data_IF_268520584422
#
_entry.id   IF_268520584422
#
_cell.length_a   1.000
_cell.length_b   1.000
_cell.length_c   1.000
_cell.angle_alpha   90.00
_cell.angle_beta   90.00
_cell.angle_gamma   90.00
#
_symmetry.space_group_name_H-M   'P 1'
#
loop_
_entity.id
_entity.type
_entity.pdbx_description
1 polymer ?
#
# COMPACT_ATOMS: atom_id res chain seq x y z
N UNK A 1 -27.16 -10.17 -17.54
CA UNK A 1 -25.50 -10.14 -18.13
C UNK A 1 -24.67 -10.93 -16.90
N UNK A 2 -24.12 -12.16 -17.19
CA UNK A 2 -23.33 -12.87 -16.62
C UNK A 2 -22.48 -12.17 -16.31
N UNK A 3 -21.77 -12.08 -14.65
CA UNK A 3 -20.85 -11.11 -14.73
C UNK A 3 -19.68 -11.50 -14.59
N UNK A 4 -18.59 -10.77 -15.12
CA UNK A 4 -17.06 -11.06 -15.81
C UNK A 4 -16.35 -11.65 -15.10
N UNK A 5 -15.76 -12.83 -14.84
CA UNK A 5 -15.07 -13.35 -13.82
C UNK A 5 -13.74 -13.01 -14.06
N UNK A 6 -12.59 -13.11 -13.00
CA UNK A 6 -11.41 -12.86 -13.17
C UNK A 6 -10.76 -14.08 -13.78
N UNK A 7 -9.72 -13.66 -14.61
CA UNK A 7 -8.52 -14.26 -15.28
C UNK A 7 -7.50 -14.15 -14.56
N UNK A 8 -6.56 -15.37 -14.60
CA UNK A 8 -5.42 -15.51 -13.93
C UNK A 8 -4.26 -14.16 -13.73
N UNK A 9 -4.13 -13.64 -15.16
CA UNK A 9 -3.99 -12.21 -15.04
C UNK A 9 -4.44 -11.47 -14.31
N UNK A 10 -5.10 -10.95 -14.37
CA UNK A 10 -6.50 -10.21 -13.31
C UNK A 10 -5.72 -10.59 -12.02
N UNK A 11 -5.89 -11.92 -11.68
CA UNK A 11 -5.90 -12.30 -10.24
C UNK A 11 -4.42 -11.75 -9.87
N UNK A 12 -3.79 -12.08 -10.67
CA UNK A 12 -1.96 -11.60 -10.55
C UNK A 12 -1.87 -9.99 -10.61
N UNK A 13 -2.20 -9.32 -11.04
CA UNK A 13 -2.34 -7.92 -11.36
C UNK A 13 -2.84 -7.48 -10.20
N UNK A 14 -4.19 -8.03 -9.36
CA UNK A 14 -4.88 -7.57 -8.11
C UNK A 14 -3.65 -7.75 -6.81
N UNK A 15 -2.80 -8.87 -7.32
CA UNK A 15 -2.17 -9.21 -6.19
C UNK A 15 -0.76 -8.21 -5.44
N UNK A 16 -0.80 -7.86 -7.21
CA UNK A 16 0.75 -6.64 -7.51
C UNK A 16 0.06 -5.49 -6.78
N UNK A 17 -1.14 -4.98 -7.63
CA UNK A 17 -1.89 -3.80 -6.99
C UNK A 17 -2.35 -3.38 -5.44
N UNK A 18 -2.64 -4.65 -4.99
CA UNK A 18 -2.61 -4.68 -3.12
C UNK A 18 -1.26 -4.61 -2.62
N UNK A 19 -0.23 -5.38 -2.65
CA UNK A 19 0.57 -5.76 -1.74
C UNK A 19 1.67 -4.97 -2.36
N UNK A 20 1.92 -4.27 -3.33
CA UNK A 20 3.40 -3.56 -4.19
C UNK A 20 2.87 -1.83 -3.91
N UNK A 21 3.45 -1.37 -2.83
CA UNK A 21 3.66 -0.05 -2.19
C UNK A 21 4.26 0.60 -2.78
N UNK A 22 4.42 1.53 -3.79
CA UNK A 22 5.83 2.40 -4.45
C UNK A 22 6.13 3.12 -3.79
N UNK A 23 5.76 4.33 -2.04
CA UNK A 23 5.83 4.76 -1.68
C UNK A 23 6.98 4.38 -0.37
N UNK A 24 7.08 2.89 -0.43
CA UNK A 24 7.92 2.80 0.33
C UNK A 24 9.45 2.22 0.22
N UNK A 25 9.56 1.88 -0.87
CA UNK A 25 10.92 1.56 -1.39
C UNK A 25 12.30 2.69 -1.01
N UNK A 26 11.49 3.89 -0.90
CA UNK A 26 12.59 5.19 -0.92
C UNK A 26 13.12 5.20 0.94
N UNK A 27 11.34 5.39 1.79
CA UNK A 27 12.27 5.18 3.08
C UNK A 27 13.10 4.15 3.92
N UNK A 28 13.10 2.61 3.32
CA UNK A 28 14.35 2.17 3.16
C UNK A 28 15.27 1.98 2.63
N UNK A 29 15.48 3.16 1.75
CA UNK A 29 17.33 3.53 1.39
C UNK A 29 17.64 4.05 2.30
N UNK A 30 17.10 4.75 2.95
CA UNK A 30 18.11 5.48 4.48
C UNK A 30 19.20 4.71 5.12
N UNK A 31 18.52 3.05 5.26
CA UNK A 31 19.86 2.78 5.45
C UNK A 31 20.74 2.36 5.14
N UNK A 32 20.99 2.90 3.95
CA UNK A 32 22.34 2.23 2.89
C UNK A 32 22.24 1.46 2.64
N UNK A 33 23.24 0.11 2.45
CA UNK A 33 23.32 -0.76 1.71
C UNK A 33 22.87 -1.66 2.39
N UNK A 34 22.92 -1.64 3.84
CA UNK A 34 21.85 -2.75 4.79
C UNK A 34 20.76 -2.82 4.42
N UNK A 35 19.92 -2.04 3.87
CA UNK A 35 18.71 -2.67 3.25
C UNK A 35 18.71 -3.76 2.54
N UNK A 36 20.12 -3.94 1.51
CA UNK A 36 19.60 -5.03 0.56
C UNK A 36 19.62 -6.11 1.44
N UNK A 37 20.27 -6.50 2.49
CA UNK A 37 20.32 -7.78 3.43
C UNK A 37 18.77 -8.15 4.18
N UNK A 38 18.22 -6.72 4.42
CA UNK A 38 17.32 -7.10 5.31
C UNK A 38 15.90 -6.66 4.23
N UNK A 39 15.58 -6.53 3.08
CA UNK A 39 15.10 -6.58 1.86
C UNK A 39 14.93 -7.95 1.53
N UNK A 40 16.21 -8.57 1.15
CA UNK A 40 16.51 -10.25 0.85
C UNK A 40 15.77 -11.17 2.08
N UNK A 41 16.50 -10.73 3.35
CA UNK A 41 16.25 -11.66 4.43
C UNK A 41 14.37 -11.64 4.74
N UNK A 42 13.79 -10.74 4.63
CA UNK A 42 12.71 -10.86 4.64
C UNK A 42 11.61 -11.16 3.49
N UNK A 43 12.20 -11.03 2.32
CA UNK A 43 11.24 -12.21 1.65
C UNK A 43 11.28 -13.21 1.72
N UNK A 44 12.69 -13.97 2.06
CA UNK A 44 12.38 -15.48 2.75
C UNK A 44 11.94 -15.54 4.13
N UNK A 45 12.13 -14.62 5.08
CA UNK A 45 11.55 -14.89 6.57
C UNK A 45 10.08 -14.32 6.46
N UNK A 46 9.78 -14.09 5.75
CA UNK A 46 8.34 -13.14 6.22
C UNK A 46 7.03 -13.54 4.65
N UNK A 47 7.86 -12.54 3.48
CA UNK A 47 7.15 -12.66 2.00
C UNK A 47 6.77 -14.04 1.74
N UNK A 48 7.50 -15.37 1.53
CA UNK A 48 7.32 -16.13 1.35
C UNK A 48 6.41 -17.46 2.06
N UNK A 49 6.79 -17.35 3.43
CA UNK A 49 6.05 -17.92 4.29
C UNK A 49 4.69 -17.65 4.47
N UNK A 50 4.58 -16.26 4.56
CA UNK A 50 2.93 -15.59 4.74
C UNK A 50 2.06 -15.84 3.02
N UNK A 51 2.72 -15.51 2.14
CA UNK A 51 2.45 -15.91 1.07
C UNK A 51 2.08 -17.22 0.72
N UNK A 52 2.69 -18.55 1.18
CA UNK A 52 2.18 -19.45 1.15
C UNK A 52 1.43 -20.39 2.50
N UNK A 53 1.27 -19.43 3.46
CA UNK A 53 -0.04 -19.55 4.26
C UNK A 53 -1.51 -18.98 3.94
N UNK A 54 -1.16 -17.71 3.38
CA UNK A 54 -2.25 -16.97 2.57
C UNK A 54 -2.55 -17.59 1.67
N UNK A 55 -1.92 -18.34 0.66
CA UNK A 55 -2.34 -19.49 -0.70
C UNK A 55 -3.56 -20.09 0.09
N UNK A 56 -2.54 -20.79 1.09
CA UNK A 56 -3.51 -22.26 1.91
C UNK A 56 -4.77 -21.97 2.17
N UNK A 57 -4.63 -20.87 2.95
CA UNK A 57 -5.91 -20.85 3.78
C UNK A 57 -7.32 -20.03 2.63
N UNK A 58 -6.47 -19.48 2.06
CA UNK A 58 -7.74 -18.67 0.87
C UNK A 58 -8.28 -19.74 -0.01
N UNK A 59 -7.40 -20.84 -0.47
CA UNK A 59 -7.94 -21.88 -0.74
C UNK A 59 -8.98 -22.98 -0.04
N UNK A 60 -8.89 -23.27 1.16
CA UNK A 60 -9.47 -23.79 1.80
C UNK A 60 -10.65 -23.00 2.49
N UNK A 61 -10.32 -21.51 2.33
CA UNK A 61 -11.77 -20.60 3.12
C UNK A 61 -11.93 -19.70 1.92
N UNK A 62 -12.58 -20.09 0.60
CA UNK A 62 -12.55 -19.26 -0.57
C UNK A 62 -13.76 -18.65 -0.09
N UNK A 63 -13.79 -17.46 0.22
CA UNK A 63 -15.33 -16.51 0.45
C UNK A 63 -14.88 -15.09 0.77
N UNK A 64 -15.65 -14.22 0.88
CA UNK A 64 -15.67 -12.96 1.59
C UNK A 64 -14.71 -12.80 3.17
N UNK A 65 -15.27 -13.75 3.44
CA UNK A 65 -14.85 -13.61 5.26
C UNK A 65 -13.26 -13.46 5.67
N UNK A 66 -12.31 -13.74 4.44
CA UNK A 66 -10.96 -13.80 4.45
C UNK A 66 -10.51 -14.46 6.20
N UNK A 67 -9.80 -12.98 6.44
CA UNK A 67 -9.26 -13.38 7.64
C UNK A 67 -9.64 -13.77 8.85
N UNK A 68 -11.02 -12.91 8.71
CA UNK A 68 -12.20 -13.58 10.28
C UNK A 68 -12.27 -14.49 9.82
N UNK A 69 -12.62 -15.17 8.64
CA UNK A 69 -12.63 -16.71 8.71
C UNK A 69 -11.97 -17.93 9.32
N UNK A 70 -10.60 -17.62 8.87
CA UNK A 70 -9.74 -18.50 9.15
C UNK A 70 -9.58 -18.47 10.54
N UNK A 71 -9.14 -17.24 11.59
CA UNK A 71 -9.04 -17.09 12.37
C UNK A 71 -10.48 -17.56 13.59
N UNK A 72 -11.85 -17.22 13.08
CA UNK A 72 -13.04 -17.59 13.72
C UNK A 72 -13.25 -19.33 13.26
N UNK A 73 -12.90 -19.95 12.21
CA UNK A 73 -13.12 -21.56 12.22
C UNK A 73 -11.75 -22.04 13.16
N UNK A 74 -10.81 -21.55 13.76
CA UNK A 74 -9.52 -22.40 14.39
C UNK A 74 -10.11 -21.78 16.08
N UNK A 75 -10.70 -20.97 15.94
CA UNK A 75 -11.08 -20.73 17.69
C UNK A 75 -12.79 -20.00 17.93
N UNK A 76 -13.78 -21.44 17.21
CA UNK A 76 -14.86 -20.48 16.88
C UNK A 76 -15.84 -20.17 18.29
N UNK A 77 -15.37 -20.87 19.32
CA UNK A 77 -15.62 -20.00 20.97
C UNK A 77 -15.21 -19.12 21.37
N UNK A 78 -13.99 -18.54 20.92
CA UNK A 78 -13.80 -17.50 21.02
C UNK A 78 -14.00 -16.16 20.71
N UNK A 79 -13.12 -14.66 20.99
CA UNK A 79 -13.46 -13.61 20.54
C UNK A 79 -11.59 -13.50 19.39
N UNK A 80 -11.63 -14.19 19.09
CA UNK A 80 -10.39 -13.75 18.34
C UNK A 80 -10.58 -13.69 16.62
N UNK A 81 -11.72 -14.05 16.57
CA UNK A 81 -12.20 -13.61 15.24
C UNK A 81 -12.88 -12.22 15.36
N UNK A 82 -13.54 -11.73 16.45
CA UNK A 82 -13.99 -10.53 16.61
C UNK A 82 -12.98 -9.32 16.76
N UNK A 83 -12.01 -9.33 17.20
CA UNK A 83 -10.62 -8.54 17.33
C UNK A 83 -9.71 -8.96 16.41
N UNK A 84 -9.48 -10.01 15.50
CA UNK A 84 -9.03 -9.79 13.76
C UNK A 84 -9.27 -8.71 13.48
N UNK A 85 -10.60 -9.09 12.93
CA UNK A 85 -11.35 -8.38 11.93
C UNK A 85 -11.31 -6.78 12.10
N UNK A 86 -11.48 -6.24 13.93
CA UNK A 86 -11.27 -5.21 14.49
C UNK A 86 -9.87 -4.24 14.01
N UNK A 87 -9.09 -5.26 14.48
CA UNK A 87 -7.86 -4.51 14.14
C UNK A 87 -7.61 -4.82 12.18
N UNK A 88 -7.75 -4.90 11.96
CA UNK A 88 -7.66 -5.52 10.42
C UNK A 88 -8.75 -4.16 9.46
N UNK A 89 -10.00 -3.63 9.92
CA UNK A 89 -10.35 -2.83 9.53
C UNK A 89 -9.94 -1.91 9.80
N UNK A 90 -9.68 -1.47 11.12
CA UNK A 90 -9.40 0.46 11.87
C UNK A 90 -7.72 0.56 10.72
N UNK A 91 -6.84 -0.47 10.96
CA UNK A 91 -6.01 -0.03 10.42
C UNK A 91 -6.17 0.35 9.03
N UNK A 92 -7.24 0.48 8.01
CA UNK A 92 -6.89 0.99 6.72
C UNK A 92 -7.58 2.30 6.67
N UNK A 93 -8.85 2.89 7.93
CA UNK A 93 -8.97 4.35 7.31
C UNK A 93 -7.99 5.14 7.88
N UNK A 94 -7.17 4.55 8.89
CA UNK A 94 -5.52 5.63 9.06
C UNK A 94 -4.49 5.15 8.18
N UNK A 95 -4.70 4.21 7.69
CA UNK A 95 -3.22 4.05 6.19
C UNK A 95 -4.11 4.92 5.25
N UNK A 96 -5.55 5.14 4.74
CA UNK A 96 -6.16 5.84 3.87
C UNK A 96 -6.15 7.36 3.80
N UNK A 97 -5.86 7.66 5.48
CA UNK A 97 -5.66 9.37 5.77
C UNK A 97 -4.42 9.16 6.14
N UNK A 98 -3.75 8.74 5.78
CA UNK A 98 -2.01 9.15 5.54
C UNK A 98 -1.39 8.79 4.52
N UNK A 99 -2.49 8.25 3.62
CA UNK A 99 -1.88 8.44 1.80
C UNK A 99 -2.57 9.59 1.69
N UNK A 100 -3.71 10.11 2.02
CA UNK A 100 -4.59 11.23 1.47
C UNK A 100 -3.77 12.13 1.59
N UNK A 101 -2.40 12.36 2.82
CA UNK A 101 -1.58 13.51 3.12
C UNK A 101 -0.72 13.87 1.90
N UNK A 102 -0.27 12.97 1.29
CA UNK A 102 1.23 13.23 -0.02
C UNK A 102 -0.20 13.57 -0.96
N UNK A 103 -1.02 13.48 -1.37
CA UNK A 103 -2.33 14.32 -2.65
C UNK A 103 -2.20 15.60 -2.97
N UNK A 104 -1.95 16.48 -1.78
CA UNK A 104 -1.77 17.65 -2.23
C UNK A 104 -0.43 17.90 -2.97
N UNK A 105 0.35 17.26 -2.16
CA UNK A 105 2.05 17.50 -2.77
C UNK A 105 2.32 16.80 -4.06
N UNK A 106 1.71 15.73 -4.64
CA UNK A 106 1.82 15.25 -5.59
C UNK A 106 1.28 15.74 -7.11
N UNK A 107 -0.27 16.68 -6.81
CA UNK A 107 -0.61 17.43 -7.82
C UNK A 107 0.17 18.81 -7.56
N UNK A 108 0.56 19.15 -6.39
CA UNK A 108 1.64 20.20 -6.73
C UNK A 108 2.90 20.03 -7.62
N UNK A 109 3.12 19.40 -7.47
CA UNK A 109 4.06 18.71 -8.74
C UNK A 109 3.65 18.58 -10.05
N UNK A 110 2.34 17.95 -10.63
CA UNK A 110 1.89 18.20 -11.80
C UNK A 110 1.34 19.47 -11.91
N UNK A 111 0.67 20.28 -11.03
CA UNK A 111 0.85 21.71 -11.85
C UNK A 111 1.24 22.41 -11.53
N UNK A 112 2.68 22.30 -10.89
CA UNK A 112 3.69 23.38 -10.66
C UNK A 112 2.69 24.53 -9.17
N UNK A 113 2.13 24.12 -8.24
CA UNK A 113 1.01 24.89 -7.92
C UNK A 113 1.89 24.35 -6.32
N UNK A 114 1.52 24.74 -5.40
CA UNK A 114 1.50 24.43 -4.14
C UNK A 114 0.61 24.96 -3.08
N UNK A 115 -0.59 23.66 -2.90
CA UNK A 115 -2.19 24.17 -2.42
C UNK A 115 -1.22 24.99 -0.58
N UNK A 116 -2.63 25.94 -0.32
CA UNK A 116 -2.52 26.03 0.77
C UNK A 116 -3.37 25.17 1.62
N UNK A 117 -3.19 25.08 3.19
CA UNK A 117 -3.88 24.25 4.33
C UNK A 117 -5.31 24.29 3.97
N UNK A 118 -5.91 25.23 3.46
CA UNK A 118 -7.70 24.42 3.28
C UNK A 118 -7.76 23.53 2.22
N UNK A 119 -6.61 23.96 1.07
CA UNK A 119 -7.06 23.20 -0.43
C UNK A 119 -6.46 22.29 0.11
N UNK A 120 -5.34 21.84 0.51
CA UNK A 120 -4.91 20.20 0.77
C UNK A 120 -5.39 19.19 2.07
N UNK A 121 -6.50 20.37 2.47
CA UNK A 121 -7.51 19.41 3.28
C UNK A 121 -8.50 19.08 2.36
N UNK A 122 -9.04 19.81 1.57
CA UNK A 122 -9.93 19.76 0.85
C UNK A 122 -9.63 18.75 -0.84
N UNK A 123 -8.32 18.29 -1.08
CA UNK A 123 -7.97 17.41 -1.55
C UNK A 123 -7.68 16.39 -0.95
N UNK A 124 -7.23 16.37 0.75
CA UNK A 124 -7.65 14.61 1.12
C UNK A 124 -8.84 14.59 1.33
N UNK A 125 -9.51 14.98 1.43
CA UNK A 125 -11.13 14.90 1.67
C UNK A 125 -11.40 14.07 0.11
N UNK A 126 -11.04 14.83 -0.74
CA UNK A 126 -11.55 14.48 -1.91
C UNK A 126 -11.23 13.02 -2.17
N UNK A 127 -9.59 12.94 -2.24
CA UNK A 127 -9.21 11.45 -2.28
C UNK A 127 -9.54 10.19 -1.41
N UNK A 128 -10.28 10.47 -0.22
CA UNK A 128 -10.77 9.38 0.60
C UNK A 128 -12.55 9.58 0.24
N UNK A 129 -13.05 10.08 -0.11
CA UNK A 129 -14.56 10.31 -0.65
C UNK A 129 -14.65 9.78 -2.17
N UNK A 130 -13.74 9.46 -2.63
CA UNK A 130 -13.79 9.17 -4.48
C UNK A 130 -13.27 7.71 -3.68
N UNK A 131 -12.75 7.04 -3.04
CA UNK A 131 -12.13 5.86 -2.55
C UNK A 131 -13.31 5.21 -1.97
N UNK A 132 -14.10 6.10 -1.31
CA UNK A 132 -15.13 5.45 -0.54
C UNK A 132 -16.57 5.00 -1.60
N UNK A 133 -16.51 5.94 -2.18
CA UNK A 133 -17.75 5.95 -3.28
C UNK A 133 -17.18 5.19 -4.61
N UNK A 134 -16.10 5.10 -4.92
CA UNK A 134 -15.67 3.76 -5.29
C UNK A 134 -15.71 2.10 -5.16
N UNK A 135 -15.57 2.16 -3.88
CA UNK A 135 -15.77 1.20 -2.68
C UNK A 135 -17.60 0.51 -2.76
N UNK A 136 -18.29 1.00 -3.43
CA UNK A 136 -20.10 0.76 -3.45
C UNK A 136 -20.34 0.04 -4.73
N UNK A 137 -19.39 -0.04 -5.74
CA UNK A 137 -19.24 -0.80 -6.82
C UNK A 137 -18.70 -2.27 -6.69
N UNK A 138 -18.91 -3.76 -7.58
CA UNK A 138 -18.60 -4.21 -7.19
C UNK A 138 -16.69 -4.61 -7.73
N UNK A 139 -15.86 -5.52 -7.51
CA UNK A 139 -14.50 -5.71 -7.76
C UNK A 139 -14.12 -5.97 -9.39
N UNK A 140 -15.38 -6.51 -9.82
CA UNK A 140 -15.46 -6.73 -11.30
C UNK A 140 -15.49 -5.75 -12.21
N UNK A 141 -16.01 -4.59 -11.76
CA UNK A 141 -16.41 -3.06 -12.21
C UNK A 141 -15.01 -1.99 -12.48
N UNK A 142 -14.14 -2.60 -11.25
CA UNK A 142 -13.12 -2.08 -11.04
C UNK A 142 -12.34 -2.87 -11.84
N UNK A 143 -11.96 -3.69 -11.99
CA UNK A 143 -10.97 -4.41 -12.71
C UNK A 143 -10.15 -3.50 -13.20
N UNK A 144 -10.35 -2.92 -14.12
CA UNK A 144 -9.62 -2.14 -15.51
C UNK A 144 -8.85 -1.00 -14.19
N UNK A 145 -9.34 -0.75 -13.06
CA UNK A 145 -8.82 0.65 -12.47
C UNK A 145 -7.38 -0.39 -11.39
N UNK A 146 -7.65 -1.56 -11.07
CA UNK A 146 -6.61 -2.30 -10.42
C UNK A 146 -5.59 -2.79 -11.42
N UNK A 147 -5.67 -3.36 -12.49
CA UNK A 147 -4.80 -3.88 -13.45
C UNK A 147 -4.06 -2.40 -14.12
N UNK A 148 -4.48 -1.35 -14.36
CA UNK A 148 -3.82 -0.35 -14.68
C UNK A 148 -2.78 0.48 -13.39
N UNK A 149 -3.51 0.45 -12.14
CA UNK A 149 -2.57 0.56 -11.29
C UNK A 149 -1.59 -0.47 -11.10
N UNK A 150 -1.64 -1.38 -10.82
CA UNK A 150 -0.89 -2.57 -11.02
C UNK A 150 0.58 -2.13 -12.03
N UNK A 151 0.08 -1.93 -13.42
CA UNK A 151 0.65 -2.10 -14.60
C UNK A 151 2.02 -0.47 -14.19
N UNK A 152 0.92 0.57 -13.94
CA UNK A 152 1.36 1.59 -13.34
C UNK A 152 3.01 1.49 -12.04
N UNK A 153 2.43 0.77 -11.16
CA UNK A 153 3.21 0.63 -10.33
C UNK A 153 4.78 -0.53 -11.19
N UNK A 154 4.63 -0.94 -11.66
CA UNK A 154 5.51 -2.07 -12.20
C UNK A 154 6.06 -1.20 -12.87
N UNK A 155 6.20 -0.46 -13.47
CA UNK A 155 6.60 0.86 -14.75
C UNK A 155 7.14 1.83 -13.66
N UNK A 156 6.79 2.14 -12.49
CA UNK A 156 7.15 3.58 -11.91
C UNK A 156 8.71 2.65 -11.57
N UNK A 157 8.51 1.16 -10.68
CA UNK A 157 9.30 0.71 -10.09
C UNK A 157 10.70 0.18 -10.71
N UNK A 158 10.30 -0.23 -12.14
CA UNK A 158 11.19 0.00 -12.79
C UNK A 158 11.82 1.18 -13.28
N UNK A 159 11.22 2.21 -13.83
CA UNK A 159 11.72 3.50 -14.50
C UNK A 159 12.59 4.34 -13.46
N UNK A 160 12.64 3.73 -11.77
CA UNK A 160 13.65 4.29 -10.60
C UNK A 160 14.87 3.77 -10.50
N UNK A 161 14.66 2.17 -10.96
CA UNK A 161 15.89 1.14 -10.83
C UNK A 161 16.52 1.90 -12.35
N UNK A 162 15.67 1.83 -13.18
CA UNK A 162 16.65 1.80 -14.74
C UNK A 162 17.39 3.55 -14.33
N UNK A 163 16.82 4.61 -13.83
CA UNK A 163 16.97 5.87 -13.46
C UNK A 163 18.51 5.96 -12.76
N UNK A 164 18.67 4.96 -11.68
CA UNK A 164 19.30 4.70 -10.77
C UNK A 164 20.52 4.22 -11.69
N UNK A 165 20.39 3.25 -12.49
CA UNK A 165 21.47 2.97 -13.56
C UNK A 165 22.36 3.54 -14.42
N UNK A 166 21.35 4.26 -15.07
CA UNK A 166 21.83 5.51 -15.46
C UNK A 166 22.06 6.22 -15.23
N UNK A 167 22.15 6.73 -13.89
CA UNK A 167 22.75 7.76 -13.12
C UNK A 167 24.15 7.41 -12.66
N UNK A 168 24.46 6.07 -12.20
CA UNK A 168 25.45 5.60 -11.60
C UNK A 168 26.56 5.43 -12.89
N UNK A 169 25.91 4.85 -13.99
CA UNK A 169 26.42 4.64 -15.89
C UNK A 169 27.49 5.98 -15.84
N UNK A 170 26.76 7.13 -15.55
CA UNK A 170 27.09 8.70 -15.62
C UNK A 170 27.76 9.72 -14.86
N UNK A 171 27.40 9.26 -13.37
CA UNK A 171 28.47 9.79 -12.60
C UNK A 171 28.83 9.04 -11.22
N UNK A 172 29.20 7.59 -11.30
CA UNK A 172 29.33 6.61 -9.95
C UNK A 172 28.58 6.89 -9.12
N UNK A 173 28.77 5.44 -8.31
CA UNK A 173 28.36 5.41 -6.92
C UNK A 173 28.23 6.59 -5.81
N UNK A 174 26.98 7.24 -5.97
CA UNK A 174 27.02 8.48 -4.92
C UNK A 174 27.56 7.66 -2.89
N UNK A 175 26.38 6.57 -2.98
CA UNK A 175 27.27 5.68 -1.54
C UNK A 175 28.00 4.60 -2.03
N UNK A 176 29.05 4.44 -0.58
CA UNK A 176 30.09 3.62 -1.17
C UNK A 176 29.35 1.76 -0.85
N UNK A 177 29.54 1.59 -1.83
CA UNK A 177 29.60 0.24 -2.40
C UNK A 177 30.04 -1.08 -2.16
N UNK A 178 31.43 -0.68 -0.43
CA UNK A 178 32.40 -1.84 -0.51
C UNK A 178 31.40 -2.79 0.72
N UNK A 179 32.20 -3.80 0.20
CA UNK A 179 31.50 -5.44 0.89
C UNK A 179 31.07 -5.13 2.81
N UNK A 180 31.55 -4.28 3.34
CA UNK A 180 31.19 -4.22 4.54
C UNK A 180 30.27 -3.16 4.90
N UNK A 181 29.82 -3.03 3.99
CA UNK A 181 28.15 -1.67 3.54
C UNK A 181 27.27 -2.49 3.72
N UNK A 182 27.31 -3.69 3.02
CA UNK A 182 25.96 -4.61 2.75
C UNK A 182 25.56 -5.72 4.17
N UNK A 183 26.63 -5.34 5.21
CA UNK A 183 26.05 -6.09 6.13
C UNK A 183 24.83 -5.74 7.16
N UNK A 184 24.28 -6.51 7.36
CA UNK A 184 23.20 -6.12 8.33
C UNK A 184 23.25 -5.20 9.60
N UNK A 185 22.92 -3.74 9.69
CA UNK A 185 22.97 -3.36 11.15
C UNK A 185 21.84 -3.35 11.86
N UNK A 186 22.16 -3.39 12.91
CA UNK A 186 21.33 -4.12 14.74
C UNK A 186 21.45 -2.99 15.13
N UNK A 187 21.45 -1.87 14.71
CA UNK A 187 21.02 -0.65 15.16
C UNK A 187 19.69 -0.21 15.29
N UNK A 188 18.75 0.51 15.76
CA UNK A 188 17.44 0.73 16.31
C UNK A 188 16.70 1.30 15.52
N UNK A 189 17.56 2.33 14.82
CA UNK A 189 17.34 2.79 13.31
C UNK A 189 17.03 1.70 12.24
N UNK A 190 17.70 0.70 12.37
CA UNK A 190 17.84 0.03 10.71
C UNK A 190 16.62 -1.03 11.35
N UNK A 191 16.51 -1.19 12.62
CA UNK A 191 15.23 -2.43 13.19
C UNK A 191 14.11 -1.84 12.67
N UNK A 192 14.05 -0.18 12.76
CA UNK A 192 12.75 0.18 12.76
C UNK A 192 12.02 -0.10 11.63
N UNK A 193 13.43 -0.06 10.35
CA UNK A 193 12.65 -0.27 8.88
C UNK A 193 12.69 -1.32 8.37
N UNK A 194 12.58 -2.64 9.68
CA UNK A 194 11.85 -3.90 9.14
C UNK A 194 10.79 -3.64 9.58
N UNK A 195 10.22 -3.24 10.37
CA UNK A 195 8.15 -3.09 10.34
C UNK A 195 7.72 -2.39 9.07
N UNK A 196 8.47 -1.38 8.33
CA UNK A 196 8.10 -0.94 6.69
C UNK A 196 8.37 -1.89 6.37
N UNK A 197 8.98 -2.84 6.14
CA UNK A 197 9.41 -4.19 4.96
C UNK A 197 8.22 -4.41 5.14
N UNK A 198 8.20 -5.54 6.18
CA UNK A 198 7.13 -6.31 6.79
C UNK A 198 5.45 -5.90 6.31
N UNK A 199 5.42 -4.14 6.80
CA UNK A 199 4.13 -3.79 6.49
C UNK A 199 3.73 -3.90 4.54
N UNK A 200 4.67 -3.32 3.70
CA UNK A 200 4.92 -3.48 2.34
C UNK A 200 4.92 -4.60 1.63
N UNK A 201 5.02 -5.61 2.92
CA UNK A 201 4.72 -7.12 2.11
C UNK A 201 3.50 -7.83 2.61
N UNK A 202 2.24 -6.85 3.29
CA UNK A 202 1.43 -7.70 3.75
C UNK A 202 0.10 -7.23 2.52
N UNK A 203 -0.98 -8.14 2.69
CA UNK A 203 -2.31 -7.77 1.32
C UNK A 203 -2.77 -9.29 0.28
N UNK A 204 -2.02 -10.24 0.56
CA UNK A 204 -2.26 -11.17 -0.09
C UNK A 204 -2.98 -11.71 0.41
N UNK A 205 -4.21 -11.76 1.73
CA UNK A 205 -5.20 -12.02 2.73
C UNK A 205 -6.33 -11.20 1.74
N UNK A 206 -6.14 -9.98 0.96
CA UNK A 206 -6.94 -9.38 0.58
C UNK A 206 -7.52 -9.94 -0.30
N UNK A 207 -6.50 -10.17 -1.64
CA UNK A 207 -7.22 -11.18 -2.85
C UNK A 207 -7.86 -12.61 -2.76
N UNK A 208 -7.67 -13.09 -1.27
CA UNK A 208 -8.26 -14.12 -1.10
C UNK A 208 -10.08 -13.75 -1.06
N UNK A 209 -10.15 -12.54 -0.58
CA UNK A 209 -11.84 -11.87 -0.37
C UNK A 209 -12.28 -12.02 -1.84
N UNK A 210 -11.74 -11.86 -2.92
CA UNK A 210 -12.05 -11.95 -4.10
C UNK A 210 -12.33 -12.88 -4.65
N UNK A 211 -12.07 -13.74 -4.13
CA UNK A 211 -12.71 -15.70 -4.35
C UNK A 211 -13.93 -15.92 -5.42
N UNK A 212 -14.80 -15.00 -5.18
CA UNK A 212 -16.42 -15.10 -5.75
C UNK A 212 -15.75 -14.38 -6.82
N UNK A 213 -15.41 -13.26 -7.50
CA UNK A 213 -14.95 -12.95 -8.68
C UNK A 213 -14.21 -13.97 -8.83
N UNK A 214 -13.70 -14.68 -9.23
CA UNK A 214 -12.43 -15.48 -9.76
C UNK A 214 -13.45 -16.75 -10.57
N UNK A 215 -12.63 -17.21 -11.69
CA UNK A 215 -13.19 -18.77 -12.44
C UNK A 215 -12.73 -19.65 -11.69
N UNK A 216 -11.78 -19.62 -11.13
CA UNK A 216 -11.14 -21.14 -10.29
C UNK A 216 -10.24 -20.46 -9.00
N UNK A 217 -10.90 -20.28 -8.19
CA UNK A 217 -10.09 -19.89 -6.98
C UNK A 217 -9.12 -20.63 -6.53
N UNK A 218 -9.12 -21.76 -6.56
CA UNK A 218 -8.51 -23.04 -5.35
C UNK A 218 -7.44 -22.88 -6.58
N UNK A 219 -7.20 -22.43 -7.89
CA UNK A 219 -5.70 -22.50 -8.74
C UNK A 219 -5.25 -21.33 -8.51
N UNK A 220 -6.27 -20.55 -9.21
CA UNK A 220 -5.70 -19.08 -9.40
C UNK A 220 -5.19 -18.26 -7.95
N UNK A 221 -5.64 -18.26 -6.73
CA UNK A 221 -5.19 -18.32 -5.41
C UNK A 221 -3.66 -18.26 -5.27
N UNK A 222 -3.43 -19.53 -5.27
CA UNK A 222 -1.81 -19.85 -5.43
C UNK A 222 -0.95 -19.52 -6.38
N UNK A 223 -1.22 -19.65 -7.62
CA UNK A 223 -0.74 -18.74 -8.75
C UNK A 223 -0.38 -17.94 -8.62
N UNK A 224 -1.14 -17.13 -8.33
CA UNK A 224 -1.46 -15.21 -8.96
C UNK A 224 -0.21 -14.53 -7.45
N UNK A 225 -0.17 -15.63 -5.98
CA UNK A 225 0.37 -15.22 -5.13
C UNK A 225 1.82 -15.29 -5.00
N UNK A 226 2.05 -16.93 -5.76
CA UNK A 226 3.50 -17.21 -6.06
C UNK A 226 3.63 -16.14 -6.84
N UNK A 227 3.57 -16.32 -8.29
CA UNK A 227 3.97 -14.74 -9.52
C UNK A 227 3.87 -13.87 -9.59
N UNK A 228 2.97 -13.21 -8.27
CA UNK A 228 2.67 -12.11 -8.39
C UNK A 228 3.69 -11.48 -7.04
N UNK A 229 3.96 -12.61 -5.88
CA UNK A 229 5.32 -12.77 -5.04
C UNK A 229 6.80 -12.76 -5.01
N UNK A 230 6.76 -13.33 -6.87
CA UNK A 230 7.88 -13.18 -6.99
C UNK A 230 8.12 -11.89 -7.87
N UNK A 231 7.50 -11.29 -8.68
CA UNK A 231 7.57 -9.67 -9.45
C UNK A 231 7.97 -8.70 -8.26
N UNK A 232 6.80 -8.52 -7.26
CA UNK A 232 6.81 -7.71 -6.08
C UNK A 232 8.16 -7.96 -5.11
N UNK A 233 8.76 -9.26 -5.39
CA UNK A 233 10.33 -9.30 -4.82
C UNK A 233 11.32 -8.62 -5.47
N UNK A 234 11.08 -8.49 -7.06
CA UNK A 234 12.32 -8.21 -7.84
C UNK A 234 11.86 -6.99 -8.44
N UNK A 235 10.93 -6.44 -8.09
CA UNK A 235 10.99 -5.26 -8.44
C UNK A 235 10.81 -4.24 -7.03
N UNK A 236 11.18 -4.54 -5.95
CA UNK A 236 11.38 -3.98 -4.37
C UNK A 236 12.95 -3.65 -4.61
N UNK A 237 13.67 -4.76 -5.10
CA UNK A 237 15.09 -4.91 -5.03
C UNK A 237 15.57 -4.10 -5.87
N UNK A 238 14.72 -3.78 -7.11
CA UNK A 238 15.16 -3.38 -8.21
C UNK A 238 14.89 -1.64 -8.13
N UNK A 239 14.26 -1.28 -7.33
CA UNK A 239 13.72 -0.35 -7.19
C UNK A 239 14.41 0.42 -5.94
N UNK A 240 14.99 -0.62 -4.84
CA UNK A 240 16.16 -0.47 -4.01
C UNK A 240 17.11 -0.07 -4.17
N UNK A 241 17.74 -0.81 -5.02
CA UNK A 241 18.90 -0.87 -6.14
C UNK A 241 18.93 0.62 -6.58
N UNK A 242 17.98 1.38 -7.29
CA UNK A 242 18.25 2.39 -7.85
C UNK A 242 18.10 3.77 -7.50
N UNK A 243 17.53 3.66 -6.00
CA UNK A 243 18.19 4.26 -5.03
C UNK A 243 18.69 4.52 -4.51
N UNK A 244 19.07 3.61 -3.66
CA UNK A 244 20.46 3.43 -3.26
C UNK A 244 21.55 3.53 -3.91
N UNK A 245 21.63 3.23 -4.99
CA UNK A 245 22.91 3.52 -5.58
C UNK A 245 23.39 5.30 -6.21
N UNK A 246 22.27 5.68 -6.37
CA UNK A 246 21.89 7.03 -7.12
C UNK A 246 21.77 8.23 -5.86
N UNK A 247 21.12 8.00 -4.91
CA UNK A 247 20.98 8.89 -3.93
C UNK A 247 21.48 8.97 -2.76
N UNK A 248 22.44 10.18 -2.00
CA UNK A 248 22.59 9.95 -0.49
C UNK A 248 21.89 9.30 0.70
N UNK A 249 22.51 8.91 0.82
CA UNK A 249 21.35 8.47 2.37
C UNK A 249 20.80 9.44 2.96
N UNK A 250 21.63 10.40 3.32
CA UNK A 250 21.51 11.41 4.11
C UNK A 250 19.90 12.70 3.49
N UNK A 251 19.75 12.20 1.71
CA UNK A 251 19.44 13.40 1.37
C UNK A 251 17.95 12.48 0.78
N UNK A 252 17.05 10.96 1.33
CA UNK A 252 16.05 10.34 1.42
C UNK A 252 15.16 10.93 2.26
N UNK A 253 14.76 11.51 1.64
CA UNK A 253 13.09 11.81 2.35
C UNK A 253 12.32 10.45 2.45
N UNK A 254 11.15 10.53 3.70
CA UNK A 254 10.86 9.51 4.19
C UNK A 254 9.14 9.81 3.57
N UNK A 255 8.72 11.19 3.05
CA UNK A 255 7.88 11.71 2.57
C UNK A 255 7.66 11.24 1.67
N UNK A 256 8.32 12.36 0.40
CA UNK A 256 8.32 12.29 -1.20
C UNK A 256 9.23 11.46 -1.74
N UNK A 257 10.07 10.89 -0.78
CA UNK A 257 11.45 9.58 -1.62
C UNK A 257 11.24 9.37 -3.13
N UNK A 258 10.50 8.66 -3.25
CA UNK A 258 10.33 8.63 -5.07
C UNK A 258 10.41 9.58 -6.10
N UNK A 259 9.51 10.59 -6.10
CA UNK A 259 9.63 11.73 -6.78
C UNK A 259 10.77 12.61 -6.19
N UNK A 260 11.48 12.90 -4.85
CA UNK A 260 12.58 13.59 -4.84
C UNK A 260 13.96 12.54 -5.60
N UNK A 261 13.76 11.15 -5.62
CA UNK A 261 14.98 10.53 -5.77
C UNK A 261 14.95 10.73 -7.12
N UNK A 262 13.72 10.77 -8.30
CA UNK A 262 13.58 10.72 -9.67
C UNK A 262 14.29 12.11 -9.66
N UNK A 263 13.60 13.47 -9.30
CA UNK A 263 14.11 14.88 -9.47
C UNK A 263 15.70 14.41 -9.41
N UNK A 264 16.66 14.23 -8.25
CA UNK A 264 17.47 14.23 -8.05
C UNK A 264 18.37 13.39 -9.20
N UNK A 265 18.09 12.44 -9.73
CA UNK A 265 18.82 11.14 -10.85
C UNK A 265 18.15 12.21 -11.93
N UNK A 266 17.60 13.06 -12.31
CA UNK A 266 17.48 13.69 -13.47
C UNK A 266 17.87 15.09 -13.46
N UNK A 267 18.62 15.34 -12.32
CA UNK A 267 19.45 16.89 -12.19
C UNK A 267 17.82 18.32 -12.41
N UNK A 268 16.54 17.82 -12.48
CA UNK A 268 15.23 18.39 -12.58
C UNK A 268 14.64 18.66 -11.23
N UNK A 269 14.91 19.48 -10.41
CA UNK A 269 13.62 20.04 -9.43
C UNK A 269 12.49 20.72 -10.16
N UNK A 270 11.23 19.74 -10.83
CA UNK A 270 10.13 20.01 -11.15
C UNK A 270 10.31 20.56 -12.96
N UNK A 271 9.35 19.72 -13.30
CA UNK A 271 9.72 19.68 -15.04
C UNK A 271 8.93 18.52 -15.18
N UNK A 272 8.29 18.53 -16.43
CA UNK A 272 7.33 18.24 -17.57
C UNK A 272 7.33 16.26 -16.86
N UNK A 273 8.41 15.48 -16.68
CA UNK A 273 8.84 14.18 -16.38
C UNK A 273 8.55 14.08 -14.94
N UNK A 274 8.59 14.54 -14.13
CA UNK A 274 8.57 14.59 -12.53
C UNK A 274 6.92 14.80 -12.21
N UNK A 275 6.03 15.80 -13.25
CA UNK A 275 4.85 16.42 -13.22
C UNK A 275 4.15 14.70 -13.28
N UNK A 276 4.66 14.11 -14.63
CA UNK A 276 4.23 12.81 -15.31
C UNK A 276 4.59 11.44 -14.06
N UNK A 277 5.63 11.52 -13.88
CA UNK A 277 6.17 10.35 -12.48
C UNK A 277 5.15 10.36 -11.14
N UNK A 278 4.76 12.15 -10.89
CA UNK A 278 3.87 12.48 -9.69
C UNK A 278 2.10 12.01 -10.31
N UNK A 279 1.96 11.94 -11.33
CA UNK A 279 0.57 11.99 -11.47
C UNK A 279 0.28 10.60 -11.31
N UNK A 280 1.26 9.78 -12.21
CA UNK A 280 1.46 7.89 -12.10
C UNK A 280 1.18 7.26 -10.92
N UNK A 281 2.40 8.42 -9.83
CA UNK A 281 1.96 7.80 -8.82
C UNK A 281 0.93 8.22 -8.06
N UNK A 282 0.06 9.18 -7.78
CA UNK A 282 -0.91 9.37 -7.46
C UNK A 282 -1.85 8.32 -7.47
N UNK A 283 -2.23 8.04 -9.46
CA UNK A 283 -2.80 7.08 -9.57
C UNK A 283 -2.96 5.51 -9.17
N UNK A 284 -1.76 5.09 -8.70
CA UNK A 284 -1.29 4.08 -7.75
C UNK A 284 -2.20 4.40 -6.31
N UNK A 285 -2.01 5.33 -5.93
CA UNK A 285 -2.08 5.52 -3.89
C UNK A 285 -4.06 5.27 -4.33
N UNK A 286 -4.73 5.65 -5.36
CA UNK A 286 -6.32 5.62 -5.97
C UNK A 286 -6.35 3.86 -5.55
N UNK A 287 -5.20 3.41 -6.71
CA UNK A 287 -5.70 2.11 -7.17
C UNK A 287 -5.76 0.92 -5.59
N UNK A 288 -4.47 1.24 -5.33
CA UNK A 288 -4.30 0.73 -3.79
C UNK A 288 -5.42 0.97 -2.57
N UNK A 289 -6.00 1.83 -2.32
CA UNK A 289 -6.88 2.25 -0.99
C UNK A 289 -8.05 1.44 -2.22
N UNK A 290 -8.26 1.71 -3.42
CA UNK A 290 -9.57 1.11 -3.93
C UNK A 290 -9.67 -0.44 -3.99
N UNK A 291 -8.14 -1.39 -4.01
CA UNK A 291 -8.19 -2.57 -4.05
C UNK A 291 -8.53 -3.32 -2.23
N UNK A 292 -7.63 -2.17 -1.27
CA UNK A 292 -7.84 -2.27 -0.19
C UNK A 292 -9.26 -2.19 0.55
N UNK A 293 -9.57 -1.56 0.34
CA UNK A 293 -11.06 -0.73 0.69
C UNK A 293 -11.89 -2.09 0.13
N UNK A 294 -11.79 -2.71 -0.96
CA UNK A 294 -12.90 -3.73 -1.38
C UNK A 294 -12.56 -5.19 -0.09
N UNK A 295 -11.48 -5.48 -0.56
CA UNK A 295 -11.00 -6.63 0.84
C UNK A 295 -11.58 -6.14 2.15
N UNK A 296 -11.08 -5.44 3.03
CA UNK A 296 -11.32 -5.27 4.10
C UNK A 296 -12.50 -4.70 4.43
N UNK A 297 -13.29 -4.23 3.51
CA UNK A 297 -14.95 -4.11 4.02
C UNK A 297 -15.59 -4.96 3.60
N UNK A 298 -15.74 -5.94 2.97
CA UNK A 298 -16.50 -7.13 2.72
C UNK A 298 -16.24 -7.99 4.12
N UNK A 299 -14.61 -8.19 4.55
CA UNK A 299 -14.56 -9.01 5.36
C UNK A 299 -14.90 -8.34 6.63
N UNK A 300 -15.00 -7.31 7.12
CA UNK A 300 -15.65 -6.02 8.14
C UNK A 300 -17.21 -6.78 8.26
N UNK A 301 -17.86 -6.63 6.59
CA UNK A 301 -19.43 -6.30 6.89
C UNK A 301 -19.93 -8.40 6.96
N UNK A 302 -18.79 -9.10 6.62
CA UNK A 302 -18.91 -10.77 6.58
C UNK A 302 -18.86 -10.91 8.18
N UNK A 303 -17.77 -10.44 8.66
CA UNK A 303 -18.07 -10.67 10.87
C UNK A 303 -19.11 -9.66 11.32
N UNK A 304 -20.00 -8.58 10.81
CA UNK A 304 -21.10 -8.22 11.38
C UNK A 304 -22.07 -9.10 11.14
N UNK A 305 -22.03 -9.39 10.00
CA UNK A 305 -23.12 -10.60 9.91
C UNK A 305 -23.35 -11.62 10.80
N UNK A 306 -22.12 -12.10 11.49
CA UNK A 306 -21.98 -12.56 12.39
C UNK A 306 -22.43 -12.40 13.87
N UNK A 307 -22.05 -11.04 14.45
CA UNK A 307 -22.25 -9.97 15.30
C UNK A 307 -21.01 -9.93 16.00
N UNK A 308 -19.31 -10.27 15.17
CA UNK A 308 -18.64 -9.99 15.60
C UNK A 308 -18.01 -8.65 15.24
N UNK A 309 -18.65 -7.62 14.48
CA UNK A 309 -17.95 -6.27 14.08
C UNK A 309 -19.76 -5.43 14.71
N UNK A 310 -19.46 -3.84 14.65
CA UNK A 310 -21.12 -3.20 14.51
C UNK A 310 -21.57 -3.78 13.65
N UNK A 311 -23.12 -3.01 14.10
CA UNK A 311 -24.21 -3.65 13.22
C UNK A 311 -24.03 -2.91 12.17
N UNK A 312 -23.99 -1.19 12.21
CA UNK A 312 -23.91 -0.64 10.83
C UNK A 312 -23.25 -1.21 9.37
N UNK A 313 -22.07 -1.89 10.11
CA UNK A 313 -21.73 -2.72 8.99
C UNK A 313 -22.31 -3.44 7.79
N UNK A 314 -22.99 -4.35 8.44
CA UNK A 314 -24.14 -5.33 7.56
C UNK A 314 -24.53 -4.71 6.72
N UNK A 315 -24.98 -3.06 6.45
CA UNK A 315 -25.52 -2.23 5.45
C UNK A 315 -24.91 -2.46 3.84
N UNK A 316 -25.66 -3.62 3.48
CA UNK A 316 -24.98 -3.72 1.82
C UNK A 316 -26.22 -3.07 0.93
N UNK A 317 -25.69 -2.64 -0.13
CA UNK A 317 -26.37 -1.93 -1.39
C UNK A 317 -27.18 -3.09 -2.11
N UNK A 318 -28.21 -2.08 -2.52
CA UNK A 318 -29.79 -3.25 -2.10
C UNK A 318 -29.40 -3.85 -4.18
N UNK A 319 -28.69 -3.23 -5.23
CA UNK A 319 -28.54 -3.61 -6.32
C UNK A 319 -27.17 -4.26 -6.48
N UNK A 320 -26.37 -4.13 -5.91
CA UNK A 320 -25.05 -5.47 -6.10
C UNK A 320 -24.03 -5.88 -4.85
N UNK A 321 -24.98 -5.38 -3.95
CA UNK A 321 -24.59 -6.28 -2.35
C UNK A 321 -23.02 -5.83 -2.10
N UNK A 322 -22.65 -4.73 -2.41
CA UNK A 322 -21.46 -4.11 -1.43
C UNK A 322 -21.30 -3.44 -0.25
N UNK A 323 -20.54 -3.75 0.80
CA UNK A 323 -20.84 -3.38 1.72
C UNK A 323 -20.53 -1.98 2.07
N UNK A 324 -21.62 -1.26 1.74
CA UNK A 324 -21.88 0.18 2.13
C UNK A 324 -21.88 0.79 3.33
N UNK A 325 -22.02 -0.07 4.20
CA UNK A 325 -21.80 0.69 5.63
C UNK A 325 -20.70 0.37 6.34
N UNK A 326 -19.85 -0.40 6.24
CA UNK A 326 -18.22 -0.43 6.17
C UNK A 326 -17.48 0.64 5.65
N UNK A 327 -17.53 0.81 4.33
CA UNK A 327 -17.08 1.67 3.60
C UNK A 327 -17.55 3.12 3.96
N UNK A 328 -18.34 3.45 4.36
CA UNK A 328 -19.09 4.97 4.58
C UNK A 328 -18.15 5.26 5.88
N UNK A 329 -18.58 4.12 7.14
CA UNK A 329 -17.43 4.11 8.26
C UNK A 329 -16.01 4.52 8.38
N UNK A 330 -15.50 3.59 7.27
CA UNK A 330 -13.78 3.71 6.99
C UNK A 330 -13.89 4.85 6.40
N UNK A 331 -14.83 6.07 5.27
CA UNK A 331 -14.72 7.03 4.60
C UNK A 331 -14.67 8.26 5.82
N UNK A 332 -15.52 8.50 6.93
CA UNK A 332 -16.18 9.47 7.96
C UNK A 332 -14.81 8.98 9.27
N UNK A 333 -14.24 7.97 9.34
CA UNK A 333 -12.60 7.73 10.32
C UNK A 333 -11.71 8.22 9.74
N UNK A 334 -11.39 8.04 8.61
CA UNK A 334 -10.18 8.45 7.73
C UNK A 334 -10.33 9.81 7.56
N UNK A 335 -11.95 10.95 7.31
CA UNK A 335 -11.91 11.83 7.33
C UNK A 335 -11.49 12.83 8.75
N UNK A 336 -12.23 11.98 9.74
CA UNK A 336 -11.75 12.36 11.49
C UNK A 336 -10.34 12.73 11.69
N UNK A 337 -9.91 11.73 11.17
CA UNK A 337 -8.44 11.69 11.26
C UNK A 337 -7.61 12.83 10.28
N UNK A 338 -7.73 13.04 8.91
CA UNK A 338 -7.88 14.20 8.58
C UNK A 338 -7.87 15.43 8.96
N UNK A 339 -9.16 15.68 9.75
CA UNK A 339 -9.23 16.94 10.43
C UNK A 339 -9.03 17.47 11.75
N UNK A 340 -8.27 16.24 12.03
CA UNK A 340 -7.74 16.20 13.66
C UNK A 340 -5.96 16.54 13.42
N UNK A 341 -5.58 15.74 12.03
CA UNK A 341 -4.38 15.88 11.45
C UNK A 341 -4.13 17.84 11.66
N UNK A 342 -4.90 18.37 10.71
CA UNK A 342 -5.42 19.59 10.40
C UNK A 342 -5.61 20.48 11.05
N UNK A 343 -5.96 20.10 12.30
CA UNK A 343 -6.52 20.68 13.50
C UNK A 343 -5.07 20.94 14.31
N UNK A 344 -4.51 19.66 14.36
CA UNK A 344 -2.93 20.02 15.30
C UNK A 344 -1.77 20.64 14.37
N UNK A 345 -1.92 20.55 13.43
CA UNK A 345 -0.87 21.05 12.57
C UNK A 345 -1.36 22.96 12.75
N UNK A 346 -2.52 23.45 12.51
CA UNK A 346 -2.93 24.84 12.53
C UNK A 346 -2.10 25.25 14.05
N UNK A 347 -2.07 24.52 15.60
CA UNK A 347 -2.02 24.53 16.32
C UNK A 347 -0.88 24.55 16.61
N UNK A 348 0.18 23.91 16.53
CA UNK A 348 1.60 23.55 16.45
C UNK A 348 2.49 23.10 14.60
N UNK A 349 2.70 24.23 14.08
CA UNK A 349 3.02 24.59 12.44
C UNK A 349 4.32 23.83 12.23
N UNK A 350 5.09 23.15 13.44
CA UNK A 350 6.43 22.65 13.61
C UNK A 350 6.26 20.80 13.54
N UNK A 351 4.86 20.57 13.56
CA UNK A 351 4.50 19.25 13.65
C UNK A 351 4.31 18.49 12.32
N UNK A 352 5.07 17.71 12.19
CA UNK A 352 4.76 17.28 10.36
C UNK A 352 3.78 16.16 10.66
N UNK A 353 2.57 16.15 9.24
CA UNK A 353 1.48 15.73 9.64
C UNK A 353 1.26 14.19 8.95
N UNK A 354 2.67 13.84 8.56
CA UNK A 354 3.05 12.16 8.81
C UNK A 354 3.67 11.47 9.51
N UNK A 355 3.99 12.46 10.03
CA UNK A 355 4.64 11.67 11.88
C UNK A 355 3.68 10.65 12.68
N UNK A 356 2.72 10.95 12.24
CA UNK A 356 1.21 10.03 12.93
C UNK A 356 0.97 8.84 12.98
N UNK A 357 1.16 8.88 11.44
CA UNK A 357 1.04 7.22 11.08
C UNK A 357 2.29 6.27 10.78
N UNK A 358 3.33 7.12 10.63
CA UNK A 358 4.77 6.12 11.12
C UNK A 358 5.26 6.44 12.74
N UNK A 359 4.97 5.81 13.45
CA UNK A 359 5.51 6.00 14.84
C UNK A 359 7.03 6.86 15.12
N UNK A 360 6.96 8.16 15.42
CA UNK A 360 8.20 9.08 15.55
C UNK A 360 8.72 7.79 17.08
N UNK A 361 9.25 6.76 16.79
CA UNK A 361 9.65 6.01 18.16
C UNK A 361 11.22 6.76 18.74
N UNK A 362 11.64 7.87 17.72
CA UNK A 362 13.17 8.23 18.35
C UNK A 362 13.34 9.95 18.20
N UNK A 363 12.26 10.57 18.65
CA UNK A 363 12.66 11.81 18.97
C UNK A 363 12.28 12.18 20.75
N UNK A 364 12.95 11.14 21.33
CA UNK A 364 13.23 11.29 22.68
C UNK A 364 14.17 10.77 23.64
#
# INVERSE_FOLDING_TARGET
MEKRKFRLADVVLSVICVVFVAEAAAPVASIGNSQYFWWLFMILAFLLPYGLISSELGTAFPGDGGLYDWIHTAWPDSRWGARASWYYWINFPLWMASLAVMCPELLGYVFGWQPGPVWSLVIQLAFIWIVTVVAFYPVCDSIVILNLSAAIKILLAVTVGVLGIVYVARNGFVNDMSAGTFLPSFDLDSLSYISVIIFNFLGFEVVCTYAGSMADPRRQIPQAIVTGGVVIAAIYLFSAFGIGAAVPTRDISVDSGLIDAVSLMTGRTGGVLVGIVALLFLVTLFGNMISWSMGVNSTAAYAAERGDMPAVFTRRRKDNDMPVGSALVSGIVASAVCLLGAAIQAVSPDSSPVSYTHLRAHET
#
